data_IF_897964590388
#
_entry.id   IF_897964590388
#
_cell.length_a   1.000
_cell.length_b   1.000
_cell.length_c   1.000
_cell.angle_alpha   90.00
_cell.angle_beta   90.00
_cell.angle_gamma   90.00
#
_symmetry.space_group_name_H-M   'P 1'
#
loop_
_entity.id
_entity.type
_entity.pdbx_description
1 polymer ?
#
# COMPACT_ATOMS: atom_id res chain seq x y z
N UNK A 1 9.87 13.18 7.43
CA UNK A 1 11.37 12.38 6.65
C UNK A 1 10.77 12.97 5.09
N UNK A 2 12.21 13.10 4.33
CA UNK A 2 12.51 12.96 2.98
C UNK A 2 11.60 12.22 2.05
N UNK A 3 11.05 12.66 1.12
CA UNK A 3 10.15 12.17 -0.10
C UNK A 3 11.43 11.28 -1.27
N UNK A 4 11.63 10.32 -1.04
CA UNK A 4 12.46 9.62 -2.47
C UNK A 4 12.41 10.16 -3.59
N UNK A 5 13.42 9.72 -4.46
CA UNK A 5 13.35 10.13 -5.76
C UNK A 5 12.22 10.00 -6.30
N UNK A 6 12.11 11.27 -6.72
CA UNK A 6 10.21 11.13 -7.73
C UNK A 6 10.81 12.43 -8.63
N UNK A 7 9.94 12.56 -9.88
CA UNK A 7 9.74 13.53 -10.77
C UNK A 7 8.55 13.96 -10.95
N UNK A 8 8.12 14.90 -11.72
CA UNK A 8 6.86 15.80 -11.76
C UNK A 8 5.78 14.25 -12.26
N UNK A 9 4.52 14.71 -11.59
CA UNK A 9 3.49 13.87 -11.58
C UNK A 9 3.88 12.28 -11.17
N UNK A 10 4.70 11.69 -10.79
CA UNK A 10 4.82 10.68 -9.89
C UNK A 10 3.83 10.25 -8.44
N UNK A 11 3.36 9.47 -8.28
CA UNK A 11 2.40 9.52 -6.90
C UNK A 11 3.03 8.86 -5.89
N UNK A 12 2.80 9.65 -4.90
CA UNK A 12 3.36 9.27 -3.13
C UNK A 12 2.32 8.81 -2.49
N UNK A 13 2.51 7.52 -2.35
CA UNK A 13 1.17 6.83 -1.29
C UNK A 13 2.35 6.85 0.29
N UNK A 14 1.96 7.90 0.56
CA UNK A 14 2.38 7.52 2.20
C UNK A 14 1.39 6.39 3.03
N UNK A 15 2.53 5.62 3.34
CA UNK A 15 1.59 4.58 4.70
C UNK A 15 1.96 4.67 5.79
N UNK A 16 1.16 4.92 6.36
CA UNK A 16 1.06 5.38 8.38
C UNK A 16 0.80 4.04 9.07
N UNK A 17 1.39 3.29 10.04
CA UNK A 17 1.15 2.96 11.13
C UNK A 17 1.32 3.58 12.39
N UNK A 18 -0.30 2.92 12.44
CA UNK A 18 -0.22 3.63 14.59
C UNK A 18 -1.34 2.64 15.02
N UNK A 19 -1.10 3.21 16.20
CA UNK A 19 -1.90 2.13 17.48
C UNK A 19 -3.61 2.11 16.95
N UNK A 20 -4.06 1.26 17.18
CA UNK A 20 -5.53 1.10 16.50
C UNK A 20 -6.45 2.22 16.31
N UNK A 21 -6.56 3.06 17.64
CA UNK A 21 -7.75 4.18 18.51
C UNK A 21 -7.03 5.30 17.81
N UNK A 22 -5.59 5.83 17.20
CA UNK A 22 -4.74 6.70 17.51
C UNK A 22 -4.47 7.16 16.31
N UNK A 23 -5.72 8.39 16.15
CA UNK A 23 -5.68 9.17 14.60
C UNK A 23 -4.21 9.89 14.00
N UNK A 24 -4.08 9.62 12.66
CA UNK A 24 -2.76 10.42 12.10
C UNK A 24 -3.54 11.58 11.71
N UNK A 25 -3.24 12.54 11.70
CA UNK A 25 -3.83 14.22 11.24
C UNK A 25 -2.82 13.69 9.89
N UNK A 26 -3.57 14.21 8.43
CA UNK A 26 -3.26 14.76 7.55
C UNK A 26 -2.15 15.72 7.23
N UNK A 27 -0.92 15.09 6.50
CA UNK A 27 -0.04 15.51 5.94
C UNK A 27 -0.12 16.63 5.22
N UNK A 28 0.77 17.97 5.75
CA UNK A 28 0.57 18.89 4.57
C UNK A 28 0.59 18.86 3.02
N UNK A 29 -0.10 19.08 2.33
CA UNK A 29 0.16 18.85 0.85
C UNK A 29 -0.67 17.21 -0.07
N UNK A 30 -0.85 16.35 1.50
CA UNK A 30 -1.00 15.02 1.13
C UNK A 30 -2.83 15.61 1.22
N UNK A 31 -3.62 14.19 0.54
CA UNK A 31 -4.73 13.81 0.81
C UNK A 31 -5.06 12.31 1.65
N UNK A 32 -6.21 11.83 2.10
CA UNK A 32 -6.15 10.64 2.70
C UNK A 32 -6.92 9.90 0.91
N UNK A 33 -6.07 8.82 0.57
CA UNK A 33 -6.34 7.75 0.05
C UNK A 33 -7.87 7.10 0.01
N UNK A 34 -8.95 6.88 -0.77
CA UNK A 34 -10.10 6.36 -0.51
C UNK A 34 -10.03 5.21 0.05
N UNK A 35 -11.13 5.05 1.10
CA UNK A 35 -11.20 3.80 1.77
C UNK A 35 -9.93 3.66 3.16
N UNK A 36 -9.45 4.74 3.32
CA UNK A 36 -8.09 5.12 4.30
C UNK A 36 -8.98 5.85 5.43
N UNK A 37 -8.45 5.93 6.60
CA UNK A 37 -7.88 4.41 7.25
C UNK A 37 -8.44 2.97 7.59
N UNK A 38 -7.86 2.09 7.99
CA UNK A 38 -8.27 0.65 7.98
C UNK A 38 -7.75 0.49 9.47
N UNK A 39 -8.37 -0.13 10.75
CA UNK A 39 -8.43 -0.09 11.74
C UNK A 39 -8.79 -1.27 12.62
N UNK A 40 -8.01 -2.25 13.77
CA UNK A 40 -8.69 -2.96 14.36
C UNK A 40 -8.26 -2.69 15.80
N UNK A 41 -9.19 -2.58 16.58
CA UNK A 41 -9.21 -1.94 18.17
C UNK A 41 -9.24 -3.32 18.82
N UNK A 42 -8.19 -3.32 19.93
CA UNK A 42 -8.31 -4.20 20.73
C UNK A 42 -7.51 -4.06 22.05
N UNK A 43 -7.10 -2.87 22.00
CA UNK A 43 -6.00 -2.49 23.15
C UNK A 43 -4.73 -2.54 22.50
N UNK A 44 -3.63 -3.27 23.65
CA UNK A 44 -1.82 -2.53 23.20
C UNK A 44 -1.39 -3.14 21.58
N UNK A 45 -2.35 -3.89 21.65
CA UNK A 45 -1.97 -4.99 20.08
C UNK A 45 -2.46 -4.48 18.61
N UNK A 46 -3.44 -3.56 19.04
CA UNK A 46 -4.23 -3.06 18.01
C UNK A 46 -3.59 -2.01 16.99
N UNK A 47 -3.77 -2.40 15.58
CA UNK A 47 -2.96 -1.38 14.63
C UNK A 47 -4.09 -0.74 13.90
N UNK A 48 -3.73 0.44 13.53
CA UNK A 48 -4.31 1.30 11.75
C UNK A 48 -3.33 1.39 11.09
N UNK A 49 -3.85 0.92 9.65
CA UNK A 49 -2.78 1.47 8.59
C UNK A 49 -4.14 2.90 8.17
N UNK A 50 -3.47 3.65 7.71
CA UNK A 50 -3.54 5.14 7.13
C UNK A 50 -2.91 5.83 6.17
N UNK A 51 -3.27 5.62 5.05
CA UNK A 51 -2.68 5.92 3.45
C UNK A 51 -3.34 7.33 3.12
N UNK A 52 -2.08 8.15 2.65
CA UNK A 52 -2.08 9.33 2.36
C UNK A 52 -1.66 9.45 0.44
N UNK A 53 -2.14 10.09 0.00
CA UNK A 53 -1.02 10.62 -1.59
C UNK A 53 -0.76 11.81 -2.00
N UNK A 54 -0.09 12.02 -2.34
CA UNK A 54 -0.13 13.73 -3.08
C UNK A 54 0.74 13.32 -4.95
N UNK A 55 0.25 14.20 -5.63
CA UNK A 55 0.91 13.71 -7.15
C UNK A 55 2.27 14.95 -6.96
N UNK A 56 3.54 14.97 -7.10
CA UNK A 56 4.48 15.68 -7.53
C UNK A 56 4.30 16.83 -8.11
N UNK A 57 4.32 17.95 -7.89
CA UNK A 57 4.53 19.17 -8.74
C UNK A 57 5.84 19.54 -9.23
N UNK A 58 6.73 18.95 -8.23
CA UNK A 58 8.08 19.13 -8.71
C UNK A 58 9.58 18.08 -8.61
N UNK A 59 10.60 18.05 -8.73
CA UNK A 59 10.98 16.68 -8.48
C UNK A 59 11.70 17.44 -7.31
N UNK A 60 11.05 18.37 -6.23
CA UNK A 60 12.51 18.51 -5.00
C UNK A 60 10.59 19.08 -4.30
N UNK A 61 9.88 18.09 -3.92
CA UNK A 61 8.76 18.56 -3.04
C UNK A 61 9.46 18.37 -1.46
N UNK A 62 8.40 19.28 -0.70
CA UNK A 62 9.11 19.31 0.54
C UNK A 62 8.54 18.18 1.76
N UNK A 63 9.65 18.50 2.35
CA UNK A 63 9.91 16.88 3.79
C UNK A 63 8.12 16.47 3.91
N UNK A 64 8.10 15.45 3.94
CA UNK A 64 6.24 14.74 4.91
C UNK A 64 6.82 15.21 6.26
N UNK A 65 5.66 15.51 7.47
CA UNK A 65 5.68 15.40 8.78
C UNK A 65 4.25 15.32 9.10
N UNK A 66 4.53 14.29 9.77
CA UNK A 66 3.53 13.32 10.67
C UNK A 66 3.22 13.66 12.10
N UNK A 67 2.46 14.04 12.40
CA UNK A 67 2.16 14.60 13.99
C UNK A 67 1.80 13.21 14.79
N UNK A 68 2.52 13.23 15.96
CA UNK A 68 2.74 11.78 16.71
C UNK A 68 1.23 11.77 17.40
N UNK A 69 0.64 10.38 16.96
CA UNK A 69 -0.83 10.36 17.14
C UNK A 69 -0.99 10.13 18.49
N UNK A 70 -0.26 9.53 19.63
CA UNK A 70 0.07 9.16 20.79
C UNK A 70 1.16 8.16 21.09
N UNK A 71 1.19 7.57 20.71
CA UNK A 71 2.09 6.20 21.30
C UNK A 71 2.98 5.88 20.66
N UNK A 72 2.72 5.39 19.07
CA UNK A 72 4.08 5.12 17.79
C UNK A 72 2.97 5.92 16.21
N UNK A 73 4.00 5.83 15.70
CA UNK A 73 3.78 6.52 14.39
C UNK A 73 4.75 5.43 13.49
N UNK A 74 4.61 4.72 12.70
CA UNK A 74 5.87 4.13 12.08
C UNK A 74 5.20 4.94 10.52
N UNK A 75 6.19 5.17 9.43
CA UNK A 75 5.69 5.83 8.24
C UNK A 75 6.66 5.41 6.90
N UNK A 76 5.86 5.52 5.92
CA UNK A 76 7.07 4.91 4.50
C UNK A 76 6.10 5.71 3.51
N UNK A 77 7.06 6.38 2.45
CA UNK A 77 6.69 7.55 1.47
C UNK A 77 7.09 5.80 0.28
N UNK A 78 6.22 5.43 -0.84
CA UNK A 78 6.67 4.79 -1.71
C UNK A 78 6.05 5.76 -3.07
N UNK A 79 6.91 5.81 -4.02
CA UNK A 79 6.62 6.48 -5.19
C UNK A 79 6.53 5.39 -6.09
N UNK A 80 5.30 5.82 -7.22
CA UNK A 80 4.73 5.29 -8.46
C UNK A 80 4.85 6.21 -9.55
N UNK A 81 5.55 6.00 -10.79
CA UNK A 81 5.35 6.59 -11.43
C UNK A 81 4.51 5.49 -12.72
N UNK A 82 4.24 6.09 -13.90
CA UNK A 82 3.29 5.57 -15.18
C UNK A 82 2.11 5.37 -14.36
N UNK A 83 1.40 6.15 -13.63
CA UNK A 83 0.17 6.78 -13.42
C UNK A 83 -0.25 7.60 -13.91
N UNK A 84 -1.91 7.80 -14.34
CA UNK A 84 -2.33 8.76 -14.89
C UNK A 84 -1.74 10.07 -14.21
N UNK A 85 -1.92 11.23 -15.21
CA UNK A 85 -1.51 12.47 -15.18
C UNK A 85 -2.50 13.69 -14.42
N UNK A 86 -3.26 13.06 -14.71
CA UNK A 86 -4.34 13.97 -14.04
C UNK A 86 -5.91 13.52 -13.60
N UNK A 87 -6.44 13.95 -12.58
CA UNK A 87 -7.34 13.76 -11.46
C UNK A 87 -7.14 12.69 -10.39
N UNK A 88 -8.11 11.78 -10.40
CA UNK A 88 -7.95 10.49 -9.01
C UNK A 88 -6.67 9.51 -9.90
N UNK A 89 -5.87 8.89 -9.17
CA UNK A 89 -4.83 8.45 -9.89
C UNK A 89 -5.40 6.66 -9.64
N UNK A 90 -6.28 6.38 -8.77
CA UNK A 90 -6.97 4.85 -8.95
C UNK A 90 -8.09 4.62 -9.21
N UNK A 91 -8.27 3.57 -9.76
CA UNK A 91 -9.46 3.03 -10.40
C UNK A 91 -10.48 2.78 -9.23
N UNK A 92 -9.84 1.83 -8.75
CA UNK A 92 -11.10 1.62 -7.44
C UNK A 92 -10.11 1.35 -6.09
N UNK A 93 -10.23 1.20 -4.92
CA UNK A 93 -9.69 1.44 -3.89
C UNK A 93 -10.57 0.27 -2.83
N UNK A 94 -10.20 -0.69 -1.70
CA UNK A 94 -10.71 -1.27 -1.27
C UNK A 94 -10.18 -1.69 0.27
N UNK A 95 -10.75 -1.38 1.06
CA UNK A 95 -9.87 -1.84 2.80
C UNK A 95 -10.82 -3.03 3.49
N UNK A 96 -10.26 -3.12 4.37
CA UNK A 96 -10.80 -3.84 5.13
C UNK A 96 -10.14 -4.43 6.61
N UNK A 97 -10.44 -5.38 7.57
CA UNK A 97 -9.68 -6.03 8.79
C UNK A 97 -9.94 -7.64 8.93
N UNK A 98 -8.49 -8.20 9.27
CA UNK A 98 -8.55 -9.46 9.71
C UNK A 98 -8.69 -9.19 11.03
N UNK A 99 -9.53 -9.87 11.91
CA UNK A 99 -9.54 -9.27 13.26
C UNK A 99 -9.37 -11.08 14.19
N UNK A 100 -9.09 -11.85 13.61
CA UNK A 100 -8.38 -12.91 14.22
C UNK A 100 -7.00 -12.73 14.20
N UNK A 101 -6.26 -13.27 15.27
CA UNK A 101 -4.62 -13.08 15.96
C UNK A 101 -4.69 -14.44 15.28
N UNK A 102 -3.52 -14.40 14.02
CA UNK A 102 -3.12 -15.18 13.09
C UNK A 102 -1.84 -15.12 12.54
N UNK A 103 -1.13 -16.13 11.78
CA UNK A 103 -0.10 -15.93 11.13
C UNK A 103 -0.18 -15.89 9.67
N UNK A 104 -1.46 -15.61 9.15
CA UNK A 104 -1.91 -15.64 7.76
C UNK A 104 -2.74 -14.36 7.46
N UNK A 105 -2.39 -13.72 6.39
CA UNK A 105 -2.98 -12.62 5.77
C UNK A 105 -4.32 -13.02 4.58
N UNK A 106 -5.00 -12.53 4.63
CA UNK A 106 -6.23 -12.20 3.65
C UNK A 106 -6.85 -11.32 2.89
N UNK A 107 -5.60 -10.20 1.95
CA UNK A 107 -6.49 -8.87 1.80
C UNK A 107 -7.38 -9.15 0.78
N UNK A 108 -8.71 -8.59 0.99
CA UNK A 108 -9.81 -8.34 -0.37
C UNK A 108 -9.76 -8.59 -1.26
N UNK A 109 -9.92 -8.66 -2.07
CA UNK A 109 -9.28 -7.83 -3.67
C UNK A 109 -10.55 -6.95 -4.39
N UNK A 110 -10.28 -6.07 -5.32
CA UNK A 110 -11.60 -5.23 -6.05
C UNK A 110 -11.57 -5.79 -7.07
N UNK A 111 -12.68 -5.34 -7.70
CA UNK A 111 -12.93 -5.05 -9.43
C UNK A 111 -12.23 -4.31 -10.48
N UNK A 112 -11.39 -3.83 -11.03
CA UNK A 112 -10.62 -2.86 -11.90
C UNK A 112 -11.57 -2.92 -13.01
N UNK A 113 -11.66 -1.45 -13.66
CA UNK A 113 -12.79 -1.12 -14.70
C UNK A 113 -11.56 -0.90 -15.89
N UNK A 114 -10.07 -0.66 -15.01
CA UNK A 114 -9.16 -0.23 -16.54
C UNK A 114 -8.26 -1.64 -16.31
N UNK A 115 -7.51 -1.98 -17.65
CA UNK A 115 -6.85 -3.14 -17.98
C UNK A 115 -5.19 -2.14 -17.19
N UNK A 116 -4.33 -3.28 -17.36
CA UNK A 116 -3.32 -2.88 -17.05
C UNK A 116 -2.52 -1.88 -15.36
N UNK A 117 -4.01 -2.22 -14.35
CA UNK A 117 -3.80 -1.44 -13.39
C UNK A 117 -2.46 -2.23 -12.56
N UNK A 118 -1.70 -1.37 -12.07
CA UNK A 118 -0.88 -1.56 -10.71
C UNK A 118 -1.93 -1.91 -9.44
N UNK A 119 -1.90 -2.98 -8.99
CA UNK A 119 -2.41 -2.73 -7.70
C UNK A 119 -1.58 -3.08 -6.74
N UNK A 120 -1.53 -2.17 -5.53
CA UNK A 120 -0.74 -2.06 -4.12
C UNK A 120 -1.97 -2.42 -3.20
N UNK A 121 -1.05 -3.63 -2.67
CA UNK A 121 -1.48 -4.21 -1.37
C UNK A 121 -0.44 -3.60 0.27
N UNK A 122 -1.40 -3.19 0.82
CA UNK A 122 -0.97 -2.87 2.25
C UNK A 122 -1.54 -3.36 3.27
N UNK A 123 -0.29 -3.83 4.11
CA UNK A 123 -1.08 -4.50 5.43
C UNK A 123 -0.62 -3.83 6.73
N UNK A 124 -1.32 -3.64 7.55
CA UNK A 124 -0.23 -3.03 8.81
C UNK A 124 -0.48 -4.00 9.99
N UNK A 125 0.13 -4.27 11.07
CA UNK A 125 0.25 -5.15 12.12
C UNK A 125 0.83 -4.61 13.05
N UNK A 126 0.67 -5.37 14.72
CA UNK A 126 1.26 -4.57 15.77
C UNK A 126 1.98 -5.64 16.47
N UNK A 127 3.23 -5.58 15.83
CA UNK A 127 4.52 -6.44 16.54
C UNK A 127 5.12 -5.21 16.78
N UNK A 128 5.39 -5.79 18.15
CA UNK A 128 6.57 -4.90 19.08
C UNK A 128 7.87 -5.47 19.03
N UNK A 129 8.50 -5.53 17.71
CA UNK A 129 9.83 -6.18 17.37
C UNK A 129 10.88 -5.00 15.89
N UNK A 130 11.89 -5.12 16.18
CA UNK A 130 12.80 -4.66 15.15
C UNK A 130 12.47 -5.94 14.16
N UNK A 131 11.99 -5.81 12.94
CA UNK A 131 12.15 -6.49 12.02
C UNK A 131 12.07 -6.25 10.20
N UNK A 132 12.64 -7.18 9.41
CA UNK A 132 11.95 -6.61 7.71
C UNK A 132 11.59 -7.42 7.33
N UNK A 133 11.44 -8.57 8.02
CA UNK A 133 10.54 -10.22 7.14
C UNK A 133 9.54 -10.54 8.20
N UNK A 134 8.39 -9.33 8.08
CA UNK A 134 7.27 -9.68 9.13
C UNK A 134 6.06 -10.41 8.30
N UNK A 135 6.07 -10.03 6.67
CA UNK A 135 4.93 -10.84 6.05
C UNK A 135 6.12 -11.70 4.69
N UNK A 136 7.25 -11.75 5.01
CA UNK A 136 8.62 -12.56 4.55
C UNK A 136 8.92 -13.86 5.11
N UNK A 137 7.43 -14.85 4.87
CA UNK A 137 8.27 -16.55 5.32
C UNK A 137 7.88 -17.20 3.51
N UNK A 138 8.13 -17.45 3.04
CA UNK A 138 9.71 -18.04 3.02
C UNK A 138 10.74 -17.87 1.64
N UNK A 139 11.45 -17.46 1.82
CA UNK A 139 12.87 -17.72 0.97
C UNK A 139 12.97 -16.97 -0.10
N UNK A 140 13.19 -15.51 -0.77
CA UNK A 140 13.35 -15.03 -2.10
C UNK A 140 12.98 -15.01 -3.25
N UNK A 141 11.38 -15.71 -2.79
CA UNK A 141 10.17 -14.95 -4.03
C UNK A 141 9.09 -15.75 -3.26
N UNK A 142 8.07 -14.98 -2.91
CA UNK A 142 6.55 -14.91 -2.21
C UNK A 142 6.02 -15.41 -0.79
N UNK A 143 6.69 -14.03 -0.60
CA UNK A 143 5.61 -13.71 0.68
C UNK A 143 4.23 -13.41 0.58
N UNK A 144 4.01 -13.45 -0.12
CA UNK A 144 2.67 -12.26 -1.08
C UNK A 144 2.26 -13.16 -1.86
N UNK A 145 0.75 -13.74 -2.40
CA UNK A 145 0.71 -14.66 -3.55
C UNK A 145 -0.74 -13.77 -3.82
N UNK A 146 -1.00 -13.97 -5.01
CA UNK A 146 -2.16 -13.55 -5.89
C UNK A 146 -2.20 -14.06 -7.29
N UNK A 147 -3.13 -15.32 -8.00
CA UNK A 147 -2.80 -15.91 -8.91
C UNK A 147 -3.61 -15.35 -10.22
N UNK A 148 -4.33 -13.98 -9.85
CA UNK A 148 -4.46 -12.75 -10.64
C UNK A 148 -3.60 -11.76 -11.13
N UNK A 149 -2.62 -11.52 -10.85
CA UNK A 149 -1.35 -10.73 -10.72
C UNK A 149 -0.07 -11.09 -10.99
N UNK A 150 0.27 -10.18 -11.75
CA UNK A 150 1.97 -10.71 -12.01
C UNK A 150 2.94 -9.40 -12.13
N UNK A 151 4.16 -10.07 -11.74
CA UNK A 151 4.75 -9.15 -11.11
C UNK A 151 5.04 -8.64 -9.76
N UNK A 152 4.65 -9.32 -8.96
CA UNK A 152 4.75 -9.62 -7.73
C UNK A 152 5.50 -9.14 -6.81
N UNK A 153 5.57 -8.48 -6.45
CA UNK A 153 6.82 -7.45 -5.66
C UNK A 153 6.57 -6.48 -4.13
N UNK A 154 7.14 -7.52 -3.02
CA UNK A 154 7.22 -6.93 -2.12
C UNK A 154 7.89 -5.44 -1.72
N UNK A 155 7.27 -4.38 -1.98
CA UNK A 155 8.30 -3.05 -1.80
C UNK A 155 8.49 -2.56 -0.21
N UNK A 156 8.26 -2.68 0.75
CA UNK A 156 7.91 -2.72 2.20
C UNK A 156 7.61 -3.62 3.09
N UNK A 157 8.76 -3.89 3.82
CA UNK A 157 8.07 -4.91 4.87
C UNK A 157 9.16 -4.77 6.45
N UNK A 158 8.48 -4.03 7.50
CA UNK A 158 9.24 -3.89 8.70
C UNK A 158 8.16 -3.96 9.67
N UNK A 159 8.72 -3.82 10.89
CA UNK A 159 8.33 -3.61 12.14
C UNK A 159 9.09 -2.76 12.88
N UNK A 160 8.82 -2.03 13.88
CA UNK A 160 9.93 -1.59 14.65
C UNK A 160 8.88 -1.75 16.13
N UNK A 161 10.06 -1.45 17.15
CA UNK A 161 10.24 -1.85 18.59
C UNK A 161 9.95 -0.21 19.19
N UNK A 162 9.13 0.28 19.11
CA UNK A 162 8.56 1.87 19.64
C UNK A 162 7.13 2.04 20.21
N UNK A 163 7.10 2.49 21.17
CA UNK A 163 5.69 2.31 21.97
C UNK A 163 5.40 0.94 22.10
N UNK A 164 4.12 0.11 21.67
CA UNK A 164 3.63 -0.74 21.32
C UNK A 164 4.21 -1.91 20.78
N UNK A 165 5.08 -1.00 19.71
CA UNK A 165 5.62 -1.34 18.19
C UNK A 165 4.03 -1.24 17.16
N UNK A 166 4.63 -2.11 15.80
CA UNK A 166 3.77 -1.40 15.00
C UNK A 166 4.64 -1.64 13.82
N UNK A 167 3.94 -1.77 12.42
CA UNK A 167 4.40 -1.96 11.23
C UNK A 167 3.58 -2.05 10.03
N UNK A 168 3.98 -2.64 8.87
CA UNK A 168 3.97 -2.83 7.87
C UNK A 168 4.14 -3.78 6.73
N UNK A 169 3.17 -4.35 5.94
CA UNK A 169 4.22 -4.72 4.32
C UNK A 169 2.88 -4.31 3.19
N UNK A 170 4.08 -3.96 2.69
CA UNK A 170 3.61 -3.44 0.85
C UNK A 170 3.74 -4.51 -0.39
N UNK A 171 2.94 -4.83 -1.15
CA UNK A 171 3.43 -4.82 -1.88
C UNK A 171 2.68 -4.51 -3.42
N UNK A 172 3.40 -4.68 -4.31
CA UNK A 172 2.12 -4.75 -6.00
C UNK A 172 2.89 -5.71 -7.10
N UNK A 173 1.58 -5.68 -7.57
CA UNK A 173 1.81 -6.66 -8.79
C UNK A 173 0.63 -6.21 -10.13
N UNK A 174 0.39 -6.55 -10.99
CA UNK A 174 -0.35 -5.82 -11.98
C UNK A 174 -1.29 -6.61 -12.30
N UNK A 175 -2.53 -6.16 -13.07
CA UNK A 175 -3.51 -6.94 -13.22
C UNK A 175 -3.62 -6.34 -14.69
N UNK A 176 -3.34 -7.40 -15.94
CA UNK A 176 -3.14 -6.22 -16.98
C UNK A 176 -4.83 -6.77 -17.20
N UNK A 177 -5.54 -7.34 -17.29
CA UNK A 177 -6.85 -7.50 -17.71
C UNK A 177 -7.78 -6.64 -16.94
N UNK A 178 -9.20 -5.76 -16.89
CA UNK A 178 -10.11 -5.30 -16.57
C UNK A 178 -10.72 -6.49 -15.92
N UNK A 179 -10.78 -6.22 -14.58
CA UNK A 179 -11.97 -7.60 -14.18
C UNK A 179 -10.98 -7.72 -12.42
N UNK A 180 -11.58 -8.44 -11.44
CA UNK A 180 -12.06 -8.96 -10.01
C UNK A 180 -10.05 -9.18 -10.41
N UNK A 181 -9.62 -8.70 -9.34
CA UNK A 181 -8.05 -9.08 -8.63
C UNK A 181 -7.98 -10.05 -7.89
N UNK A 182 -8.93 -11.16 -7.25
CA UNK A 182 -9.16 -12.02 -6.08
C UNK A 182 -8.57 -10.97 -5.28
N UNK A 183 -8.23 -12.33 -4.46
CA UNK A 183 -7.33 -11.68 -3.08
C UNK A 183 -5.70 -11.99 -2.87
N UNK A 184 -5.18 -10.89 -2.17
CA UNK A 184 -3.82 -11.45 -2.00
C UNK A 184 -3.16 -11.84 -0.80
N UNK A 185 -2.94 -13.08 -0.72
CA UNK A 185 -2.39 -13.25 0.83
C UNK A 185 -1.09 -13.26 1.08
N UNK A 186 -0.67 -13.28 2.13
CA UNK A 186 0.66 -13.52 2.81
C UNK A 186 0.73 -15.02 3.89
N UNK A 187 1.75 -15.10 4.30
CA UNK A 187 1.87 -15.57 5.61
C UNK A 187 3.19 -14.73 6.56
N UNK A 188 2.71 -14.13 7.75
CA UNK A 188 3.45 -13.23 8.80
C UNK A 188 4.32 -14.56 9.73
N UNK A 189 5.67 -13.76 9.82
CA UNK A 189 6.49 -14.15 11.10
C UNK A 189 5.41 -14.76 12.38
N UNK A 190 4.41 -13.87 13.01
CA UNK A 190 4.32 -14.01 14.04
C UNK A 190 2.90 -13.73 13.57
N UNK A 191 1.49 -13.99 14.93
CA UNK A 191 0.54 -14.42 14.69
C UNK A 191 0.08 -12.73 15.29
N UNK A 192 -0.84 -11.68 14.19
CA UNK A 192 -1.22 -10.55 14.47
C UNK A 192 -2.87 -10.63 14.01
N UNK A 193 -3.53 -9.67 14.18
CA UNK A 193 -4.63 -8.61 13.94
C UNK A 193 -4.03 -7.96 12.77
N UNK A 194 -4.55 -8.06 11.40
CA UNK A 194 -4.21 -6.76 10.57
C UNK A 194 -5.20 -5.86 9.79
N UNK A 195 -5.01 -5.22 9.85
CA UNK A 195 -5.33 -3.92 8.92
C UNK A 195 -5.22 -3.49 7.78
N UNK A 196 -5.64 -3.73 6.28
CA UNK A 196 -4.90 -3.70 5.22
C UNK A 196 -6.07 -2.61 4.28
N UNK A 197 -4.95 -2.52 3.05
CA UNK A 197 -5.75 -1.60 1.88
C UNK A 197 -5.55 -2.11 0.50
N UNK A 198 -6.01 -2.22 -0.43
CA UNK A 198 -6.13 -2.48 -1.82
C UNK A 198 -6.00 -1.21 -2.49
N UNK A 199 -5.28 -0.50 -3.58
CA UNK A 199 -5.07 0.61 -4.31
C UNK A 199 -4.44 0.25 -5.77
N UNK A 200 -5.76 0.44 -6.79
CA UNK A 200 -5.57 0.03 -8.49
C UNK A 200 -4.89 0.93 -8.80
N UNK A 201 -4.05 1.39 -8.91
CA UNK A 201 -3.44 2.72 -9.77
C UNK A 201 -3.57 2.88 -11.32
N UNK A 202 -4.29 3.76 -11.39
CA UNK A 202 -4.51 3.64 -13.07
C UNK A 202 -3.44 3.90 -14.11
N UNK A 203 -3.00 3.04 -15.16
CA UNK A 203 -2.09 3.33 -15.67
C UNK A 203 -1.74 4.95 -16.88
N UNK A 204 -0.92 5.61 -16.86
CA UNK A 204 -0.92 6.31 -18.20
C UNK A 204 -1.57 5.47 -19.31
N UNK A 205 -2.49 6.75 -19.81
CA UNK A 205 -3.39 5.23 -21.74
C UNK A 205 -1.73 5.24 -22.25
N UNK A 206 -1.53 3.93 -22.63
CA UNK A 206 -0.64 3.47 -23.58
C UNK A 206 -1.10 3.87 -24.54
N UNK A 207 -0.94 4.57 -25.75
CA UNK A 207 -1.08 4.52 -26.87
C UNK A 207 -0.36 3.51 -27.68
N UNK A 208 -1.58 2.46 -27.73
CA UNK A 208 -0.85 1.30 -29.21
C UNK A 208 -1.00 1.96 -30.20
N UNK A 209 0.14 2.53 -30.53
CA UNK A 209 0.70 2.45 -32.13
C UNK A 209 0.48 1.22 -32.84
N UNK A 210 -1.06 0.83 -33.54
CA UNK A 210 -0.73 0.25 -34.64
C UNK A 210 -0.34 0.44 -35.65
N UNK A 211 1.03 0.07 -36.31
CA UNK A 211 1.28 0.22 -37.03
C UNK A 211 0.44 -0.87 -38.67
N UNK A 212 -0.56 -0.39 -38.83
CA UNK A 212 -1.28 -1.03 -39.85
C UNK A 212 -0.70 0.00 -41.68
N UNK A 213 0.82 -0.92 -41.51
CA UNK A 213 1.11 -0.72 -42.76
C UNK A 213 0.43 -2.00 -43.88
N UNK A 214 -0.42 -1.39 -44.49
CA UNK A 214 -1.37 -2.14 -45.90
C UNK A 214 -0.46 -2.41 -46.91
N UNK A 215 0.48 -2.91 -46.85
CA UNK A 215 1.12 -3.30 -48.30
C UNK A 215 0.17 -3.26 -49.80
N UNK A 216 -0.02 -2.92 -50.62
CA UNK A 216 -0.84 -3.19 -51.75
C UNK A 216 0.40 -3.61 -52.43
#
# INVERSE_FOLDING_TARGET
MAWPAHAIDDIALLFVESMGEEAVLTPAGFAPVLNSPQNVNTGNNGTRLTVFWVRATSAAMPNVTITDPGNHCVAQILTYRGVIATGDPWDVTGGGTENVFDTSLTASGVTTTVADTLIVVAAAQGRDANSTTTFANVGAAGGWANANLTGIAERADFARRNGNGGGFGVMDGVKATAGATGNTTATLSNAFRKAFLTIALKPTTQTRILDWREVY
#
